data_IF_553044420996
#
_entry.id   IF_553044420996
#
_cell.length_a   1.000
_cell.length_b   1.000
_cell.length_c   1.000
_cell.angle_alpha   90.00
_cell.angle_beta   90.00
_cell.angle_gamma   90.00
#
_symmetry.space_group_name_H-M   'P 1'
#
loop_
_entity.id
_entity.type
_entity.pdbx_description
1 polymer ?
#
# COMPACT_ATOMS: atom_id res chain seq x y z
N UNK A 1 -0.49 20.08 -0.66
CA UNK A 1 -1.47 19.60 -1.98
C UNK A 1 -1.71 18.46 -2.14
N UNK A 2 -3.49 18.09 -1.30
CA UNK A 2 -3.53 16.92 -1.30
C UNK A 2 -4.21 16.18 -2.85
N UNK A 3 -4.11 14.94 -2.84
CA UNK A 3 -4.23 13.62 -3.68
C UNK A 3 -5.06 13.17 -3.11
N UNK A 4 -6.67 12.99 -3.63
CA UNK A 4 -7.47 12.46 -3.43
C UNK A 4 -8.03 11.25 -4.44
N UNK A 5 -7.74 10.22 -4.61
CA UNK A 5 -7.98 8.97 -5.31
C UNK A 5 -9.60 8.72 -4.94
N UNK A 6 -10.62 8.91 -6.23
CA UNK A 6 -11.92 8.64 -5.84
C UNK A 6 -12.20 8.12 -6.86
N UNK A 7 -12.63 7.00 -7.39
CA UNK A 7 -13.21 5.90 -7.95
C UNK A 7 -12.23 5.26 -9.05
N UNK A 8 -11.00 4.72 -8.71
CA UNK A 8 -10.03 4.13 -8.92
C UNK A 8 -10.37 2.72 -9.24
N UNK A 9 -10.18 2.14 -10.27
CA UNK A 9 -10.91 0.86 -10.78
C UNK A 9 -9.59 0.10 -11.29
N UNK A 10 -9.50 -0.81 -10.80
CA UNK A 10 -8.27 -1.27 -10.91
C UNK A 10 -9.00 -3.15 -11.19
N UNK A 11 -9.04 -3.21 -12.66
CA UNK A 11 -9.32 -4.32 -12.95
C UNK A 11 -8.19 -5.36 -13.50
N UNK A 12 -7.83 -6.70 -12.86
CA UNK A 12 -7.13 -7.58 -12.88
C UNK A 12 -7.43 -8.40 -14.00
N UNK A 13 -7.32 -8.42 -15.07
CA UNK A 13 -7.41 -9.45 -15.72
C UNK A 13 -6.76 -11.05 -16.08
N UNK A 14 -6.55 -11.84 -14.96
CA UNK A 14 -5.66 -12.57 -14.65
C UNK A 14 -6.44 -13.97 -15.30
N UNK A 15 -6.25 -14.45 -16.23
CA UNK A 15 -6.15 -16.32 -16.86
C UNK A 15 -5.77 -17.11 -15.92
N UNK A 16 -6.23 -16.97 -14.42
CA UNK A 16 -5.73 -17.62 -12.92
C UNK A 16 -6.58 -18.63 -12.58
N UNK A 17 -6.43 -19.95 -12.24
CA UNK A 17 -7.80 -20.73 -11.86
C UNK A 17 -7.58 -19.99 -9.98
N UNK A 18 -8.41 -20.33 -9.32
CA UNK A 18 -8.89 -20.18 -7.97
C UNK A 18 -7.71 -20.39 -6.72
N UNK A 19 -7.26 -21.88 -7.30
CA UNK A 19 -6.28 -22.12 -6.45
C UNK A 19 -4.78 -21.51 -7.49
N UNK A 20 -4.76 -20.73 -8.15
CA UNK A 20 -3.44 -19.77 -8.64
C UNK A 20 -3.32 -19.02 -7.81
N UNK A 21 -4.38 -17.88 -8.01
CA UNK A 21 -5.12 -16.68 -7.61
C UNK A 21 -4.86 -16.78 -6.43
N UNK A 22 -5.43 -17.52 -5.40
CA UNK A 22 -5.08 -17.64 -4.03
C UNK A 22 -3.71 -18.28 -3.39
N UNK A 23 -2.70 -18.66 -4.30
CA UNK A 23 -1.37 -18.92 -4.55
C UNK A 23 -0.25 -17.62 -4.66
N UNK A 24 -1.23 -16.75 -5.57
CA UNK A 24 -0.19 -15.64 -5.71
C UNK A 24 0.16 -14.46 -4.40
N UNK A 25 -0.07 -15.12 -3.37
CA UNK A 25 -0.15 -14.27 -2.28
C UNK A 25 0.78 -14.86 -1.31
N UNK A 26 1.46 -16.53 -1.49
CA UNK A 26 2.28 -16.79 -0.89
C UNK A 26 3.63 -16.62 -1.61
N UNK A 27 4.77 -16.92 -0.35
CA UNK A 27 5.96 -16.65 -0.51
C UNK A 27 6.86 -16.86 -2.02
N UNK A 28 6.42 -18.31 -2.87
CA UNK A 28 6.83 -18.72 -4.18
C UNK A 28 6.60 -17.82 -5.19
N UNK A 29 5.43 -16.82 -5.14
CA UNK A 29 5.10 -15.72 -5.63
C UNK A 29 5.94 -14.43 -5.55
N UNK A 30 6.41 -14.05 -4.12
CA UNK A 30 7.25 -13.31 -4.48
C UNK A 30 8.42 -13.20 -4.49
N UNK A 31 9.28 -14.81 -3.99
CA UNK A 31 10.37 -14.88 -5.11
C UNK A 31 10.75 -14.74 -6.14
N UNK A 32 9.84 -14.98 -7.25
CA UNK A 32 9.70 -14.50 -8.65
C UNK A 32 9.36 -13.07 -8.69
N UNK A 33 9.12 -12.40 -8.06
CA UNK A 33 8.69 -10.87 -7.91
C UNK A 33 7.49 -10.62 -8.64
N UNK A 34 6.73 -11.48 -8.15
CA UNK A 34 5.44 -11.28 -9.22
C UNK A 34 4.74 -9.93 -8.42
N UNK A 35 4.39 -10.35 -6.73
CA UNK A 35 4.13 -9.03 -6.02
C UNK A 35 4.82 -7.63 -6.32
N UNK A 36 6.11 -7.69 -6.65
CA UNK A 36 6.90 -6.65 -7.33
C UNK A 36 6.34 -5.78 -8.22
N UNK A 37 5.74 -6.51 -9.41
CA UNK A 37 5.34 -6.12 -10.79
C UNK A 37 4.07 -5.74 -10.44
N UNK A 38 3.08 -5.69 -8.96
CA UNK A 38 2.08 -5.22 -9.10
C UNK A 38 2.01 -3.80 -8.39
N UNK A 39 1.68 -2.78 -9.09
CA UNK A 39 0.50 -1.85 -8.32
C UNK A 39 -0.30 -1.72 -7.30
N UNK A 40 0.02 -2.19 -6.09
CA UNK A 40 -1.38 -2.42 -5.03
C UNK A 40 -2.24 -1.51 -4.78
N UNK A 41 -3.59 -1.74 -4.74
CA UNK A 41 -4.60 -0.80 -4.28
C UNK A 41 -5.24 -1.14 -3.66
N UNK A 42 -5.56 -1.17 -1.76
CA UNK A 42 -5.94 -1.65 -1.24
C UNK A 42 -7.29 -1.25 -0.96
N UNK A 43 -8.29 -1.63 -1.10
CA UNK A 43 -9.80 -1.28 -1.38
C UNK A 43 -10.74 -2.26 -0.42
N UNK A 44 -11.43 -1.37 -0.30
CA UNK A 44 -12.73 -1.86 0.88
C UNK A 44 -13.90 -2.08 -0.18
N UNK A 45 -14.50 -3.39 0.35
CA UNK A 45 -15.56 -3.58 -0.98
C UNK A 45 -16.80 -3.06 -0.02
N UNK A 46 -17.70 -1.94 -0.22
CA UNK A 46 -18.92 -1.97 0.36
C UNK A 46 -19.92 -1.91 -0.96
N UNK A 47 -20.93 -2.80 -0.50
CA UNK A 47 -22.14 -2.84 -0.63
C UNK A 47 -22.92 -1.64 -1.48
N UNK A 48 -22.77 -0.60 -2.84
CA UNK A 48 -23.35 0.31 -2.73
C UNK A 48 -24.39 0.30 -3.33
N UNK A 49 -24.64 0.06 -4.93
CA UNK A 49 -25.70 0.15 -5.64
C UNK A 49 -26.25 -1.24 -6.69
N UNK A 50 -26.91 -1.89 -5.91
CA UNK A 50 -27.43 -3.41 -6.99
C UNK A 50 -26.99 -3.16 -8.45
N UNK A 51 -27.52 -2.18 -9.18
CA UNK A 51 -27.95 -1.51 -10.28
C UNK A 51 -26.53 -0.48 -10.33
N UNK A 52 -25.71 -0.48 -11.33
CA UNK A 52 -24.49 1.31 -11.04
C UNK A 52 -25.94 1.86 -12.11
N UNK A 53 -25.75 3.38 -11.17
CA UNK A 53 -26.32 4.30 -12.06
C UNK A 53 -25.40 4.85 -13.48
N UNK A 54 -26.13 5.16 -14.57
CA UNK A 54 -25.73 6.13 -15.90
C UNK A 54 -24.46 6.79 -15.51
N UNK A 55 -23.76 7.26 -15.56
CA UNK A 55 -23.05 8.37 -15.31
C UNK A 55 -24.01 9.32 -16.81
N UNK A 56 -24.12 10.83 -16.07
CA UNK A 56 -24.89 11.78 -16.72
C UNK A 56 -23.64 12.33 -17.61
N UNK A 57 -24.54 12.94 -19.35
CA UNK A 57 -23.34 13.19 -19.97
C UNK A 57 -22.60 13.82 -20.03
N UNK A 58 -23.15 15.61 -18.48
CA UNK A 58 -22.05 16.26 -18.88
C UNK A 58 -20.94 15.78 -18.32
N UNK A 59 -21.06 14.82 -17.25
CA UNK A 59 -19.57 14.49 -16.45
C UNK A 59 -18.86 13.67 -17.71
N UNK A 60 -19.32 12.84 -18.69
CA UNK A 60 -18.73 11.56 -19.55
C UNK A 60 -18.12 12.86 -20.75
N UNK A 61 -18.75 13.99 -20.86
CA UNK A 61 -18.05 15.25 -21.95
C UNK A 61 -17.07 16.10 -21.76
N UNK A 62 -16.65 16.08 -19.96
CA UNK A 62 -15.67 16.83 -19.73
C UNK A 62 -14.56 15.86 -19.24
N UNK A 63 -15.12 14.41 -18.77
CA UNK A 63 -13.80 13.57 -19.45
C UNK A 63 -13.18 13.20 -20.40
N UNK A 64 -14.18 13.01 -21.51
CA UNK A 64 -13.47 13.13 -22.74
C UNK A 64 -12.82 14.56 -23.43
N UNK A 65 -13.23 15.40 -22.61
CA UNK A 65 -12.34 16.74 -23.15
C UNK A 65 -11.19 17.01 -22.66
N UNK A 66 -11.23 16.19 -21.13
CA UNK A 66 -9.75 16.23 -20.37
C UNK A 66 -8.48 15.22 -20.91
N UNK A 67 -9.51 14.26 -21.55
CA UNK A 67 -8.78 12.72 -21.90
C UNK A 67 -8.36 13.14 -23.35
N UNK A 68 -8.48 13.71 -24.11
CA UNK A 68 -8.88 14.29 -25.52
C UNK A 68 -6.89 15.09 -25.29
N UNK A 69 -7.58 16.28 -24.57
CA UNK A 69 -6.36 17.17 -23.94
C UNK A 69 -5.09 16.72 -23.92
N UNK A 70 -5.09 15.53 -23.47
CA UNK A 70 -3.69 14.88 -22.66
C UNK A 70 -3.46 13.94 -23.78
N UNK A 71 -4.06 13.41 -24.59
CA UNK A 71 -3.63 12.32 -25.57
C UNK A 71 -3.05 13.25 -26.99
N UNK A 72 -3.72 14.65 -26.66
CA UNK A 72 -3.27 15.47 -27.94
C UNK A 72 -1.58 15.88 -27.64
N UNK A 73 -1.42 16.03 -26.10
CA UNK A 73 -0.33 16.37 -25.50
C UNK A 73 0.96 14.85 -25.96
N UNK A 74 0.10 14.30 -25.34
CA UNK A 74 1.26 12.71 -26.01
C UNK A 74 1.70 12.87 -27.35
N UNK A 75 1.00 12.83 -28.46
CA UNK A 75 0.58 12.18 -29.84
C UNK A 75 1.45 13.45 -30.20
N UNK A 76 2.11 14.78 -29.64
CA UNK A 76 3.04 15.64 -30.16
C UNK A 76 4.38 15.24 -29.46
N UNK A 77 4.70 14.18 -29.25
CA UNK A 77 5.99 13.66 -28.41
C UNK A 77 6.69 14.79 -27.60
N UNK A 78 6.12 15.38 -26.71
CA UNK A 78 6.46 15.88 -25.71
C UNK A 78 7.37 15.57 -24.78
N UNK A 79 8.77 15.86 -24.80
CA UNK A 79 9.84 15.63 -23.96
C UNK A 79 9.64 16.23 -22.46
N UNK A 80 9.49 15.60 -21.60
CA UNK A 80 9.64 16.38 -20.30
C UNK A 80 11.13 16.46 -19.27
N UNK A 81 11.50 17.58 -19.35
CA UNK A 81 12.88 17.74 -18.59
C UNK A 81 11.85 17.72 -17.29
N UNK A 82 13.13 17.48 -16.34
CA UNK A 82 13.02 17.47 -14.41
C UNK A 82 13.91 18.55 -14.11
N UNK A 83 13.11 19.63 -13.57
CA UNK A 83 14.23 20.50 -12.86
C UNK A 83 15.26 20.12 -11.76
N UNK A 84 16.05 20.70 -11.71
CA UNK A 84 17.52 20.49 -10.54
C UNK A 84 16.92 20.71 -9.26
N UNK A 85 15.73 21.06 -8.53
CA UNK A 85 15.41 20.82 -7.54
C UNK A 85 15.22 20.01 -7.42
N UNK A 86 14.29 19.12 -8.50
CA UNK A 86 13.52 18.24 -8.12
C UNK A 86 13.94 17.00 -8.52
N UNK A 87 15.33 16.76 -9.16
CA UNK A 87 16.11 16.07 -9.43
C UNK A 87 17.11 15.71 -8.04
N UNK A 88 17.54 16.82 -7.84
CA UNK A 88 18.30 16.19 -6.08
C UNK A 88 17.49 15.92 -5.69
N UNK A 89 16.30 16.07 -5.35
CA UNK A 89 15.19 15.72 -4.31
C UNK A 89 14.81 14.23 -4.10
N UNK A 90 14.51 13.70 -5.58
CA UNK A 90 14.53 12.10 -6.40
C UNK A 90 16.10 11.36 -6.06
N UNK A 91 16.78 12.37 -5.84
CA UNK A 91 18.57 11.48 -5.88
C UNK A 91 18.22 11.07 -4.37
N UNK A 92 18.46 12.14 -3.48
CA UNK A 92 18.11 12.05 -2.39
C UNK A 92 17.51 10.70 -1.76
N UNK A 93 15.84 10.85 -2.36
CA UNK A 93 15.10 9.82 -2.07
C UNK A 93 15.97 8.59 -2.55
N UNK A 94 16.25 8.53 -3.71
CA UNK A 94 17.17 7.24 -4.21
C UNK A 94 17.83 6.58 -3.72
N UNK A 95 19.09 7.04 -2.96
CA UNK A 95 19.98 6.90 -2.13
C UNK A 95 19.30 6.53 -0.86
N UNK A 96 18.13 6.94 -0.43
CA UNK A 96 17.37 6.21 1.16
C UNK A 96 16.95 5.08 1.33
N UNK A 97 16.67 5.41 0.04
CA UNK A 97 15.77 3.70 0.07
C UNK A 97 16.24 2.47 0.62
N UNK A 98 15.48 2.38 1.49
CA UNK A 98 15.98 0.43 1.92
C UNK A 98 16.21 -0.41 0.85
N UNK A 99 17.37 -1.45 0.91
CA UNK A 99 17.56 -2.83 0.36
C UNK A 99 16.55 -3.55 0.87
N UNK A 100 15.85 -4.23 0.16
CA UNK A 100 14.37 -4.86 0.84
C UNK A 100 13.90 -5.69 -0.37
N UNK A 101 12.86 -6.86 -0.47
CA UNK A 101 12.33 -7.52 -0.92
C UNK A 101 11.22 -6.19 -1.87
N UNK A 102 10.32 -5.18 -0.83
CA UNK A 102 9.19 -4.91 -1.23
C UNK A 102 9.91 -3.50 -1.80
N UNK A 103 11.11 -2.58 -1.38
CA UNK A 103 11.69 -1.63 -2.53
C UNK A 103 11.87 -2.23 -3.69
N UNK A 104 11.91 -3.36 -4.24
CA UNK A 104 12.27 -3.71 -5.95
C UNK A 104 11.64 -3.17 -6.75
N UNK A 105 11.86 -1.98 -7.51
CA UNK A 105 11.28 -1.96 -8.61
C UNK A 105 10.19 -0.42 -8.60
N UNK A 106 10.32 -0.08 -7.01
CA UNK A 106 9.81 1.26 -6.59
C UNK A 106 10.39 2.62 -7.73
N UNK A 107 11.91 2.18 -7.58
CA UNK A 107 12.81 3.36 -8.43
C UNK A 107 11.75 3.69 -9.78
N UNK A 108 12.02 2.42 -10.65
CA UNK A 108 11.31 2.12 -11.75
C UNK A 108 10.20 2.79 -12.08
N UNK A 109 8.87 2.68 -11.01
CA UNK A 109 8.02 3.08 -10.92
C UNK A 109 7.57 4.48 -10.87
N UNK A 110 8.29 5.25 -9.82
CA UNK A 110 8.52 6.62 -9.69
C UNK A 110 9.08 7.25 -10.98
N UNK A 111 10.09 6.74 -11.39
CA UNK A 111 10.35 7.46 -12.85
C UNK A 111 9.53 7.76 -13.74
N UNK A 112 8.41 6.62 -14.29
CA UNK A 112 7.65 6.46 -15.37
C UNK A 112 6.61 7.48 -14.43
N UNK A 113 6.10 7.27 -13.05
CA UNK A 113 4.65 8.20 -12.42
C UNK A 113 5.56 10.04 -12.46
N UNK A 114 7.00 10.20 -12.53
CA UNK A 114 6.88 11.90 -12.35
C UNK A 114 6.46 12.41 -13.69
N UNK A 115 7.00 11.44 -14.91
CA UNK A 115 6.46 12.29 -16.43
C UNK A 115 4.96 11.98 -16.54
N UNK A 116 4.21 11.10 -15.87
CA UNK A 116 2.87 10.79 -16.40
C UNK A 116 1.68 11.75 -14.71
N UNK A 117 2.18 12.01 -13.60
CA UNK A 117 1.85 12.99 -13.19
C UNK A 117 1.80 14.21 -13.33
N UNK A 118 3.35 14.60 -13.91
CA UNK A 118 3.08 15.94 -14.82
C UNK A 118 2.49 16.07 -15.91
N UNK A 119 2.20 15.10 -17.04
CA UNK A 119 0.91 15.28 -18.07
C UNK A 119 0.18 15.16 -17.52
N UNK A 120 -0.50 14.61 -16.51
CA UNK A 120 -1.91 15.01 -15.31
C UNK A 120 -2.36 15.90 -14.98
N UNK A 121 -1.08 16.68 -14.18
CA UNK A 121 -1.56 17.91 -14.14
C UNK A 121 -1.55 19.13 -14.44
N UNK A 122 -1.37 18.65 -16.22
CA UNK A 122 -0.97 19.59 -17.29
C UNK A 122 0.11 20.53 -16.98
N UNK A 123 1.35 19.90 -16.54
CA UNK A 123 2.54 20.88 -16.37
C UNK A 123 3.55 20.02 -17.40
N UNK A 124 4.10 20.91 -18.25
CA UNK A 124 5.43 20.69 -19.03
C UNK A 124 6.96 20.26 -18.41
N UNK A 125 7.11 20.73 -17.43
CA UNK A 125 8.16 19.94 -16.23
C UNK A 125 7.84 19.47 -15.29
N UNK A 126 8.61 18.52 -15.18
CA UNK A 126 8.76 17.44 -13.96
C UNK A 126 9.20 18.68 -12.65
N UNK A 127 8.70 19.26 -11.48
CA UNK A 127 9.20 20.19 -10.77
C UNK A 127 9.00 19.66 -9.14
N UNK A 128 9.70 19.89 -8.28
CA UNK A 128 10.03 19.43 -6.92
C UNK A 128 8.44 19.05 -6.51
N UNK A 129 7.21 19.74 -6.85
CA UNK A 129 6.01 19.79 -6.39
C UNK A 129 5.29 18.02 -6.83
N UNK A 130 5.70 17.56 -8.18
CA UNK A 130 5.87 16.85 -9.05
C UNK A 130 6.29 15.57 -8.21
N UNK A 131 7.71 15.67 -8.04
CA UNK A 131 8.94 14.89 -7.46
C UNK A 131 8.47 14.70 -5.94
N UNK A 132 7.64 15.34 -5.45
CA UNK A 132 7.34 14.98 -3.81
C UNK A 132 5.77 14.21 -4.15
N UNK A 133 5.12 14.50 -4.65
CA UNK A 133 4.06 13.71 -4.47
C UNK A 133 4.18 12.38 -5.51
N UNK A 134 5.19 11.96 -6.18
CA UNK A 134 5.44 10.80 -6.95
C UNK A 134 6.13 10.03 -5.45
N UNK A 135 6.96 10.68 -5.00
CA UNK A 135 7.71 9.80 -3.69
C UNK A 135 6.74 9.17 -2.52
N UNK A 136 6.02 10.59 -2.44
CA UNK A 136 5.11 9.88 -1.26
C UNK A 136 4.17 8.87 -1.39
N UNK A 137 3.95 9.01 -3.26
CA UNK A 137 3.06 7.77 -3.71
C UNK A 137 3.86 6.59 -4.00
N UNK A 138 5.35 6.39 -3.41
CA UNK A 138 5.76 5.36 -4.29
C UNK A 138 6.36 4.83 -2.58
N UNK A 139 6.10 5.72 -1.40
CA UNK A 139 6.39 5.57 -0.25
C UNK A 139 5.02 4.61 0.57
N UNK A 140 4.28 5.19 -0.09
CA UNK A 140 2.94 4.51 0.17
C UNK A 140 2.87 3.14 -0.41
N UNK A 141 3.30 2.88 -1.53
CA UNK A 141 3.46 1.72 -2.04
C UNK A 141 4.12 0.66 -1.57
N UNK A 142 5.44 1.46 -0.72
CA UNK A 142 6.32 0.87 -0.41
C UNK A 142 5.91 0.29 1.43
N UNK A 143 4.76 0.70 1.93
CA UNK A 143 3.70 0.03 3.27
C UNK A 143 2.79 -0.55 2.88
N UNK A 144 2.27 -0.44 1.48
CA UNK A 144 0.91 -1.54 1.19
C UNK A 144 1.96 -2.72 1.40
N UNK A 145 3.05 -2.74 0.42
CA UNK A 145 3.93 -4.08 0.22
C UNK A 145 4.11 -4.57 1.13
N UNK A 146 4.38 -4.15 2.13
CA UNK A 146 4.74 -4.40 3.65
C UNK A 146 3.84 -4.88 4.22
N UNK A 147 2.22 -4.31 4.49
CA UNK A 147 1.63 -4.87 4.89
C UNK A 147 0.92 -5.80 4.32
N UNK A 148 0.82 -6.01 3.08
CA UNK A 148 0.42 -6.84 1.88
C UNK A 148 0.90 -8.50 1.75
N UNK A 149 2.13 -8.37 2.23
CA UNK A 149 3.57 -9.30 1.73
C UNK A 149 2.52 -10.42 2.50
N UNK A 150 2.79 -11.89 1.84
CA UNK A 150 2.68 -13.27 2.50
C UNK A 150 3.45 -13.12 3.46
N UNK A 151 2.88 -14.23 4.71
CA UNK A 151 3.27 -14.47 5.83
C UNK A 151 3.61 -15.90 5.50
N UNK A 152 4.99 -15.65 5.31
CA UNK A 152 6.43 -16.26 5.36
C UNK A 152 6.57 -17.01 6.86
N UNK A 153 5.90 -18.00 7.09
CA UNK A 153 6.14 -18.76 8.21
C UNK A 153 5.27 -20.11 8.15
N UNK A 154 6.17 -21.07 8.47
CA UNK A 154 6.22 -23.01 8.60
C UNK A 154 5.06 -23.25 9.26
N UNK A 155 5.24 -22.79 10.80
CA UNK A 155 3.60 -23.32 11.20
C UNK A 155 2.50 -21.96 11.84
N UNK A 156 1.14 -23.04 11.98
CA UNK A 156 -0.27 -21.97 12.08
C UNK A 156 0.33 -21.27 13.68
N UNK A 157 1.60 -21.39 14.32
CA UNK A 157 1.56 -20.35 15.42
C UNK A 157 2.20 -19.19 15.12
N UNK A 158 3.18 -19.31 14.87
CA UNK A 158 4.14 -18.81 13.86
C UNK A 158 3.38 -17.28 12.56
N UNK A 159 2.82 -18.17 12.01
CA UNK A 159 1.80 -17.56 11.19
C UNK A 159 0.86 -16.71 11.93
N UNK A 160 0.18 -16.86 13.21
CA UNK A 160 -0.70 -16.03 13.72
C UNK A 160 -0.19 -14.85 14.59
N UNK A 161 1.41 -15.39 15.26
CA UNK A 161 2.57 -14.16 15.48
C UNK A 161 2.49 -13.11 14.45
N UNK A 162 2.98 -13.59 13.18
CA UNK A 162 3.37 -12.95 12.02
C UNK A 162 1.54 -11.67 12.13
N UNK A 163 0.24 -12.31 12.04
CA UNK A 163 -0.70 -11.46 11.89
C UNK A 163 -1.03 -10.34 12.81
N UNK A 164 -0.27 -11.06 14.43
CA UNK A 164 -0.53 -9.89 15.48
C UNK A 164 0.31 -8.90 15.27
N UNK A 165 1.42 -8.86 15.16
CA UNK A 165 2.89 -8.40 15.08
C UNK A 165 2.22 -7.26 13.65
N UNK A 166 1.62 -7.72 12.42
CA UNK A 166 1.25 -6.92 11.52
C UNK A 166 0.29 -5.61 12.16
N UNK A 167 -0.89 -6.10 12.12
CA UNK A 167 -2.23 -5.45 12.98
C UNK A 167 -1.84 -4.39 13.77
N UNK A 168 -0.68 -4.74 15.03
CA UNK A 168 0.17 -3.93 15.27
C UNK A 168 1.21 -2.86 15.16
N UNK A 169 1.57 -2.79 13.77
CA UNK A 169 2.47 -1.96 13.45
C UNK A 169 1.73 -0.80 12.85
N UNK A 170 2.72 0.17 12.97
CA UNK A 170 2.37 1.74 12.72
C UNK A 170 1.82 2.78 14.03
N UNK A 171 2.34 1.73 15.36
CA UNK A 171 1.93 2.58 16.57
C UNK A 171 0.16 2.22 16.71
N UNK A 172 -0.64 1.35 16.26
CA UNK A 172 -1.71 0.92 16.51
C UNK A 172 -2.18 0.00 17.88
N UNK A 173 -2.86 0.38 18.72
CA UNK A 173 -3.23 -0.11 19.48
C UNK A 173 -4.70 -0.71 19.98
N UNK A 174 -4.33 -1.80 20.06
CA UNK A 174 -5.87 -2.76 19.96
C UNK A 174 -6.04 -3.13 21.50
N UNK A 175 -7.40 -3.81 21.79
CA UNK A 175 -7.47 -4.24 23.27
C UNK A 175 -7.71 -6.24 22.30
N UNK A 176 -6.86 -7.01 23.30
CA UNK A 176 -7.26 -8.56 22.99
C UNK A 176 -8.49 -8.85 22.26
N UNK A 177 -9.37 -8.46 22.39
CA UNK A 177 -11.17 -8.89 21.59
C UNK A 177 -10.83 -8.13 20.22
N UNK A 178 -10.26 -6.80 20.25
CA UNK A 178 -10.42 -6.38 18.81
C UNK A 178 -9.36 -6.87 18.31
N UNK A 179 -8.06 -7.41 18.61
CA UNK A 179 -6.72 -7.96 18.00
C UNK A 179 -7.49 -9.63 17.66
N UNK A 180 -8.06 -10.29 18.33
CA UNK A 180 -8.61 -11.24 18.20
C UNK A 180 -10.02 -11.43 16.93
N UNK A 181 -10.53 -10.48 17.02
CA UNK A 181 -11.75 -9.86 15.87
C UNK A 181 -10.51 -9.75 14.93
N UNK A 182 -9.81 -9.06 14.42
CA UNK A 182 -9.01 -8.54 13.14
C UNK A 182 -8.26 -9.53 12.93
N UNK A 183 -7.39 -10.56 13.47
CA UNK A 183 -6.68 -11.59 13.24
C UNK A 183 -7.31 -12.56 12.79
N UNK A 184 -8.90 -12.93 12.98
CA UNK A 184 -9.80 -13.84 12.35
C UNK A 184 -9.15 -15.18 13.18
N UNK A 185 -9.19 -14.82 14.77
CA UNK A 185 -8.90 -16.09 15.55
C UNK A 185 -9.91 -17.20 15.62
N UNK A 186 -11.03 -16.92 15.56
CA UNK A 186 -12.16 -18.07 15.23
C UNK A 186 -11.66 -18.85 14.04
N UNK A 187 -10.97 -18.64 12.72
CA UNK A 187 -10.81 -19.69 11.75
C UNK A 187 -9.34 -20.66 12.11
N UNK A 188 -8.72 -20.11 13.07
CA UNK A 188 -7.66 -20.43 13.03
C UNK A 188 -7.87 -21.38 14.74
N UNK A 189 -8.78 -21.31 15.21
CA UNK A 189 -8.59 -21.94 16.56
C UNK A 189 -7.84 -21.11 18.23
N UNK A 190 -8.84 -20.17 19.10
CA UNK A 190 -8.35 -20.30 20.11
C UNK A 190 -7.14 -20.58 20.51
N UNK A 191 -6.79 -21.42 20.62
CA UNK A 191 -5.87 -22.02 21.49
C UNK A 191 -4.47 -21.39 20.59
N UNK A 192 -4.62 -21.48 19.41
CA UNK A 192 -3.10 -20.87 18.48
C UNK A 192 -3.09 -19.37 18.95
N UNK A 193 -4.05 -18.37 18.38
CA UNK A 193 -3.96 -17.04 19.29
C UNK A 193 -3.28 -16.63 20.49
N UNK A 194 -3.63 -17.72 21.41
CA UNK A 194 -3.47 -17.60 23.29
C UNK A 194 -1.91 -18.09 22.96
N UNK A 195 -1.45 -19.14 22.29
CA UNK A 195 -0.32 -19.14 22.02
C UNK A 195 0.60 -18.50 21.45
N UNK A 196 0.51 -17.81 20.71
CA UNK A 196 1.28 -16.99 19.43
C UNK A 196 1.53 -15.47 20.39
N UNK A 197 0.44 -15.06 21.11
CA UNK A 197 -0.13 -13.88 22.23
C UNK A 197 1.16 -13.86 23.14
N UNK A 198 1.33 -15.07 23.85
CA UNK A 198 1.61 -15.49 24.95
C UNK A 198 3.58 -15.70 24.48
N UNK A 199 3.50 -16.11 23.46
CA UNK A 199 4.99 -16.14 22.96
C UNK A 199 5.72 -14.64 22.55
N UNK A 200 5.04 -13.43 21.98
CA UNK A 200 5.26 -12.20 21.25
C UNK A 200 5.39 -11.60 23.04
N UNK A 201 4.86 -11.57 24.18
CA UNK A 201 4.62 -11.06 25.58
C UNK A 201 5.82 -11.35 26.17
N UNK A 202 6.28 -13.15 25.98
CA UNK A 202 6.81 -13.55 26.40
C UNK A 202 8.98 -12.83 25.67
N UNK A 203 8.85 -13.07 24.74
CA UNK A 203 9.51 -12.40 24.04
C UNK A 203 9.63 -10.91 23.71
N UNK A 204 8.74 -10.10 24.51
CA UNK A 204 8.90 -8.73 25.04
C UNK A 204 9.00 -7.54 23.31
N UNK A 205 8.43 -8.22 22.18
CA UNK A 205 7.61 -7.85 20.97
C UNK A 205 6.54 -7.18 21.29
N UNK A 206 5.61 -7.52 21.80
CA UNK A 206 4.09 -7.12 22.23
C UNK A 206 4.35 -6.66 23.91
N UNK A 207 3.84 -5.18 24.07
CA UNK A 207 3.81 -4.76 25.69
C UNK A 207 2.30 -4.52 25.85
N UNK A 208 1.72 -4.69 26.93
CA UNK A 208 0.62 -3.71 27.52
C UNK A 208 0.22 -2.40 28.10
N UNK A 209 -0.16 -1.92 27.49
CA UNK A 209 -0.34 -0.14 27.50
C UNK A 209 -1.21 0.09 28.99
N UNK A 210 -0.37 0.67 30.40
CA UNK A 210 -1.02 1.29 30.90
C UNK A 210 -2.00 2.41 31.03
N UNK A 211 -3.26 2.22 30.70
CA UNK A 211 -3.96 3.34 30.43
C UNK A 211 -5.68 3.02 30.11
N UNK A 212 -6.67 3.29 31.10
CA UNK A 212 -8.05 2.78 31.06
C UNK A 212 -8.38 1.29 30.83
N UNK A 213 -7.89 1.12 29.33
CA UNK A 213 -8.58 -0.38 28.87
C UNK A 213 -7.32 -0.64 28.39
N UNK A 214 -7.11 -2.35 28.87
CA UNK A 214 -5.32 -2.89 28.79
C UNK A 214 -5.66 -3.25 26.95
N UNK A 215 -4.49 -3.04 26.18
CA UNK A 215 -4.42 -2.86 25.22
C UNK A 215 -2.91 -3.15 24.79
N UNK A 216 -2.76 -3.80 23.80
CA UNK A 216 -1.30 -3.87 23.20
C UNK A 216 -0.63 -2.93 21.76
N UNK A 217 0.51 -3.41 22.22
CA UNK A 217 1.14 -2.62 21.35
C UNK A 217 2.32 -3.19 20.84
N UNK A 218 3.67 -2.54 20.15
CA UNK A 218 4.81 -3.37 19.55
C UNK A 218 5.51 -2.80 20.74
N UNK A 219 6.96 -3.06 21.04
CA UNK A 219 7.71 -3.08 22.10
C UNK A 219 8.39 -2.03 21.62
N UNK A 220 9.09 -2.39 20.16
CA UNK A 220 10.07 -1.74 19.24
C UNK A 220 9.45 -0.83 18.18
N UNK A 221 8.97 0.50 18.78
CA UNK A 221 8.73 1.36 17.79
C UNK A 221 10.05 1.78 17.02
N UNK A 222 10.49 1.17 15.99
CA UNK A 222 11.41 2.05 15.21
C UNK A 222 10.64 2.95 14.59
N UNK A 223 10.43 4.28 15.46
CA UNK A 223 10.01 5.46 14.62
C UNK A 223 10.06 5.47 12.71
N UNK A 224 9.14 4.43 12.42
CA UNK A 224 8.41 4.37 11.02
C UNK A 224 8.69 5.72 10.38
N UNK A 225 8.83 6.50 9.09
CA UNK A 225 8.70 7.67 9.03
C UNK A 225 7.19 7.93 8.93
N UNK A 226 6.91 8.97 9.56
CA UNK A 226 5.24 9.52 9.61
C UNK A 226 4.85 9.38 8.54
N UNK A 227 4.13 7.96 8.70
CA UNK A 227 2.78 8.15 7.54
C UNK A 227 1.63 8.59 7.79
N UNK A 228 1.59 9.88 6.91
CA UNK A 228 0.24 10.57 7.34
C UNK A 228 -0.28 9.58 7.67
N UNK A 229 -1.83 10.48 7.74
CA UNK A 229 -3.02 9.65 8.83
C UNK A 229 -4.19 8.88 8.27
N UNK A 230 -3.73 8.53 6.60
CA UNK A 230 -4.56 7.97 5.70
C UNK A 230 -4.51 6.32 6.07
N UNK A 231 -4.23 5.82 7.31
CA UNK A 231 -4.60 4.68 7.50
C UNK A 231 -5.71 4.74 8.60
N UNK A 232 -5.99 4.91 8.80
CA UNK A 232 -7.57 4.82 9.44
C UNK A 232 -8.53 5.31 8.31
N UNK A 233 -9.79 3.72 8.37
CA UNK A 233 -11.17 4.33 7.73
C UNK A 233 -11.71 5.24 7.98
#
# INVERSE_FOLDING_TARGET
>A
TNVVIENGYLSMLAASTIETYERTWEASFTDIGFNNRLFLVPGTGEKKDFLPKKIPKHIKDKLMERLGALIGKVANGHEYSITDEANAKFQKWYMAIPSSTHSKRLDAYAHRLMMLLALNESKTVVDIDIANKVIDLVNWQFTVRQAYDPIDADNSIAKMETRIKRQLRNGAEFTERELKMKCHSERSGLYIFMSALQNLERYKEVELTKGGKRKLRLTSGRKALKVHPFLHP
#
